data_IF_423667332978
#
_entry.id   IF_423667332978
#
_cell.length_a   1.000
_cell.length_b   1.000
_cell.length_c   1.000
_cell.angle_alpha   90.00
_cell.angle_beta   90.00
_cell.angle_gamma   90.00
#
_symmetry.space_group_name_H-M   'P 1'
#
loop_
_entity.id
_entity.type
_entity.pdbx_description
1 polymer ?
#
# COMPACT_ATOMS: atom_id res chain seq x y z
N UNK A 1 17.34 -29.43 -7.94
CA UNK A 1 16.26 -28.45 -8.29
C UNK A 1 15.01 -27.54 -7.26
N UNK A 2 14.06 -28.48 -6.74
CA UNK A 2 13.00 -28.28 -5.99
C UNK A 2 13.33 -27.32 -5.00
N UNK A 3 14.46 -27.72 -4.00
CA UNK A 3 15.71 -26.91 -2.79
C UNK A 3 15.64 -25.73 -3.03
N UNK A 4 16.47 -25.54 -5.04
CA UNK A 4 16.66 -24.13 -5.15
C UNK A 4 15.21 -22.80 -5.58
N UNK A 5 14.25 -23.67 -5.97
CA UNK A 5 12.68 -22.63 -6.01
C UNK A 5 12.15 -22.59 -4.93
N UNK A 6 11.80 -23.67 -3.84
CA UNK A 6 11.88 -23.36 -2.65
C UNK A 6 12.76 -22.04 -1.68
N UNK A 7 13.71 -22.10 -1.92
CA UNK A 7 14.51 -20.93 -1.13
C UNK A 7 13.90 -19.30 -1.92
N UNK A 8 13.78 -19.41 -3.02
CA UNK A 8 13.28 -18.41 -4.00
C UNK A 8 12.18 -17.58 -3.73
N UNK A 9 11.39 -18.97 -3.36
CA UNK A 9 10.23 -18.64 -2.91
C UNK A 9 9.91 -17.84 -1.60
N UNK A 10 10.52 -18.22 -0.42
CA UNK A 10 10.63 -18.49 0.92
C UNK A 10 11.98 -16.73 1.06
N UNK A 11 12.26 -16.64 -0.01
CA UNK A 11 12.84 -15.34 0.17
C UNK A 11 12.40 -14.49 0.11
N UNK A 12 11.25 -14.28 -1.54
CA UNK A 12 10.48 -13.31 -1.80
C UNK A 12 9.19 -13.05 -1.45
N UNK A 13 8.94 -14.30 0.03
CA UNK A 13 8.01 -14.22 0.67
C UNK A 13 8.28 -12.58 2.04
N UNK A 14 9.86 -13.73 2.92
CA UNK A 14 10.34 -12.82 3.19
C UNK A 14 10.59 -11.31 2.87
N UNK A 15 11.15 -11.07 2.01
CA UNK A 15 11.15 -9.71 1.10
C UNK A 15 10.07 -8.78 1.18
N UNK A 16 8.49 -9.54 0.96
CA UNK A 16 7.03 -8.77 1.25
C UNK A 16 6.84 -8.73 2.51
N UNK A 17 6.92 -9.40 3.73
CA UNK A 17 6.58 -9.26 4.84
C UNK A 17 7.60 -8.49 5.76
N UNK A 18 8.74 -8.22 5.17
CA UNK A 18 9.99 -7.38 5.56
C UNK A 18 9.43 -5.83 5.03
N UNK A 19 8.99 -5.81 3.85
CA UNK A 19 8.46 -4.52 2.94
C UNK A 19 7.30 -4.07 4.18
N UNK A 20 6.22 -5.14 4.62
CA UNK A 20 4.78 -4.45 5.09
C UNK A 20 5.47 -3.91 6.78
N UNK A 21 6.24 -4.85 7.03
CA UNK A 21 6.94 -4.28 8.59
C UNK A 21 7.46 -2.75 8.02
N UNK A 22 8.83 -2.96 6.83
CA UNK A 22 9.02 -1.15 7.29
C UNK A 22 7.87 -0.31 7.11
N UNK A 23 6.99 -0.29 6.07
CA UNK A 23 5.93 0.68 5.36
C UNK A 23 5.22 1.16 6.93
N UNK A 24 4.71 0.48 7.62
CA UNK A 24 3.76 0.44 8.65
C UNK A 24 4.84 0.97 9.76
N UNK A 25 5.96 0.62 10.22
CA UNK A 25 7.25 1.50 10.54
C UNK A 25 7.38 2.96 10.77
N UNK A 26 7.17 3.12 9.30
CA UNK A 26 7.44 4.10 9.04
C UNK A 26 6.11 5.30 8.61
N UNK A 27 5.18 4.76 8.30
CA UNK A 27 4.02 5.04 9.06
C UNK A 27 3.97 5.63 10.14
N UNK A 28 4.43 4.65 11.22
CA UNK A 28 4.11 5.16 12.93
C UNK A 28 5.38 6.26 13.23
N UNK A 29 6.22 6.27 12.47
CA UNK A 29 7.46 7.37 12.39
C UNK A 29 7.16 8.99 12.12
N UNK A 30 6.02 8.65 10.90
CA UNK A 30 5.44 10.07 10.38
C UNK A 30 4.52 10.66 10.49
N UNK A 31 3.30 9.48 10.86
CA UNK A 31 2.19 10.47 11.16
C UNK A 31 1.81 9.68 12.65
N UNK A 32 2.43 9.19 13.60
CA UNK A 32 2.11 8.53 14.94
C UNK A 32 0.70 7.78 14.67
N UNK A 33 0.59 7.04 13.48
CA UNK A 33 -0.62 5.80 13.69
C UNK A 33 0.01 4.53 13.44
N UNK A 34 -0.39 3.69 14.07
CA UNK A 34 0.12 2.11 14.66
C UNK A 34 -0.77 1.34 13.62
N UNK A 35 -0.11 1.08 12.25
CA UNK A 35 -0.82 -0.34 11.88
C UNK A 35 0.21 -1.48 11.35
N UNK A 36 -0.98 -2.03 11.64
CA UNK A 36 -0.65 -4.00 11.42
C UNK A 36 -0.87 -4.40 10.46
N UNK A 37 -0.01 -6.25 10.29
CA UNK A 37 -0.18 -6.43 9.48
C UNK A 37 -1.16 -7.65 9.26
N UNK A 38 -2.43 -8.07 8.29
CA UNK A 38 -3.24 -8.94 8.71
C UNK A 38 -2.73 -9.85 8.78
N UNK A 39 -2.63 -10.86 9.67
CA UNK A 39 -2.39 -11.92 10.04
C UNK A 39 -3.08 -13.24 9.71
N UNK A 40 -4.51 -13.17 9.81
CA UNK A 40 -5.55 -13.77 9.14
C UNK A 40 -5.67 -14.84 8.16
N UNK A 41 -5.44 -15.92 7.78
CA UNK A 41 -5.03 -16.66 6.78
C UNK A 41 -6.26 -16.01 5.55
N UNK A 42 -7.67 -16.03 6.31
CA UNK A 42 -8.70 -15.58 5.51
C UNK A 42 -8.94 -13.88 5.12
N UNK A 43 -7.20 -14.01 4.77
CA UNK A 43 -7.93 -11.89 4.72
C UNK A 43 -8.62 -11.53 3.57
N UNK A 44 -9.82 -11.08 4.27
CA UNK A 44 -10.65 -9.98 3.57
C UNK A 44 -10.17 -9.17 2.34
N UNK A 45 -10.53 -9.23 1.11
CA UNK A 45 -10.13 -8.22 -0.16
C UNK A 45 -10.20 -6.97 0.27
N UNK A 46 -10.87 -6.46 1.09
CA UNK A 46 -11.52 -5.27 1.44
C UNK A 46 -10.34 -4.62 2.84
N UNK A 47 -9.89 -5.49 3.26
CA UNK A 47 -8.53 -4.67 4.40
C UNK A 47 -7.23 -4.41 3.77
N UNK A 48 -6.57 -4.59 2.86
CA UNK A 48 -5.40 -4.69 2.03
C UNK A 48 -4.51 -5.46 3.00
N UNK A 49 -2.95 -5.14 3.16
CA UNK A 49 -1.67 -5.49 3.85
C UNK A 49 -1.57 -4.99 4.73
N UNK A 50 -2.15 -3.54 5.53
CA UNK A 50 -1.87 -2.87 6.80
C UNK A 50 -3.23 -2.95 6.98
N UNK A 51 -3.44 -2.88 8.25
CA UNK A 51 -4.96 -2.35 9.04
C UNK A 51 -4.92 -1.70 10.23
N UNK A 52 -5.78 -0.44 10.15
CA UNK A 52 -5.74 0.24 11.59
C UNK A 52 -6.81 -0.64 12.55
N UNK A 53 -6.30 -0.32 13.94
CA UNK A 53 -7.26 -0.50 14.48
C UNK A 53 -8.65 0.47 14.96
N UNK A 54 -8.08 1.64 14.33
CA UNK A 54 -8.77 2.98 14.31
C UNK A 54 -10.20 2.62 13.20
N UNK A 55 -11.25 2.89 13.44
CA UNK A 55 -12.28 2.91 12.26
C UNK A 55 -12.43 3.97 11.33
N UNK A 56 -11.81 5.12 11.99
CA UNK A 56 -11.49 6.37 11.20
C UNK A 56 -10.26 6.81 9.84
N UNK A 57 -9.38 5.66 10.34
CA UNK A 57 -8.55 5.30 9.04
C UNK A 57 -8.99 5.51 7.95
N UNK A 58 -8.56 6.43 6.94
CA UNK A 58 -9.48 6.76 5.85
C UNK A 58 -8.90 5.87 4.74
N UNK A 59 -7.32 5.17 5.24
CA UNK A 59 -7.09 4.42 3.78
C UNK A 59 -7.01 3.41 3.72
N UNK A 60 -6.97 2.22 2.17
CA UNK A 60 -6.64 0.96 2.52
C UNK A 60 -4.89 0.73 1.53
N UNK A 61 -4.34 0.14 2.74
CA UNK A 61 -3.51 -0.09 1.80
C UNK A 61 -2.33 -1.21 1.35
N UNK A 62 -2.01 -1.26 0.10
CA UNK A 62 -1.68 -2.50 -0.41
C UNK A 62 0.03 -2.00 -0.27
N UNK A 63 0.98 -3.23 -0.33
CA UNK A 63 2.52 -3.01 -0.26
C UNK A 63 3.10 -3.98 -1.32
N UNK A 64 3.88 -3.52 -1.99
CA UNK A 64 4.27 -4.74 -3.10
C UNK A 64 6.17 -4.50 -3.39
N UNK A 65 6.55 -5.26 -3.47
CA UNK A 65 7.60 -5.21 -3.61
C UNK A 65 8.45 -6.43 -4.63
N UNK A 66 9.25 -5.99 -5.07
CA UNK A 66 9.96 -6.75 -6.77
C UNK A 66 11.12 -6.30 -6.93
N UNK A 67 11.70 -7.42 -7.35
CA UNK A 67 13.18 -7.19 -7.68
C UNK A 67 13.52 -6.28 -8.59
N UNK A 68 13.09 -6.70 -10.13
CA UNK A 68 13.00 -5.53 -11.61
C UNK A 68 11.56 -4.88 -11.33
N UNK A 69 11.69 -3.85 -12.30
CA UNK A 69 10.75 -2.71 -12.80
C UNK A 69 11.19 -1.07 -12.40
N UNK A 70 10.14 -0.63 -12.43
CA UNK A 70 9.93 0.86 -11.71
C UNK A 70 8.69 1.19 -11.86
N UNK A 71 7.47 0.75 -12.97
CA UNK A 71 6.01 1.16 -12.76
C UNK A 71 5.33 -0.26 -11.77
N UNK A 72 4.38 0.29 -11.37
CA UNK A 72 3.43 -0.92 -10.78
C UNK A 72 3.08 -1.41 -12.02
N UNK A 73 2.45 -2.41 -11.96
CA UNK A 73 1.22 -3.26 -12.48
C UNK A 73 -0.15 -2.85 -12.52
N UNK A 74 -0.83 -2.49 -13.59
CA UNK A 74 -2.50 -2.16 -13.43
C UNK A 74 -3.22 -3.11 -13.04
N UNK A 75 -2.80 -4.44 -12.54
CA UNK A 75 -3.74 -5.13 -11.79
C UNK A 75 -3.30 -4.83 -10.21
N UNK A 76 -2.25 -4.35 -9.79
CA UNK A 76 -2.22 -4.16 -8.60
C UNK A 76 -2.68 -3.04 -8.04
N UNK A 77 -2.80 -2.22 -9.08
CA UNK A 77 -3.59 -0.56 -8.48
C UNK A 77 -5.39 -0.89 -8.22
N UNK A 78 -5.47 -2.22 -9.68
CA UNK A 78 -6.94 -2.10 -9.71
C UNK A 78 -7.36 -3.12 -8.45
N UNK A 79 -7.23 -3.96 -8.01
CA UNK A 79 -6.58 -4.53 -6.80
C UNK A 79 -7.54 -4.11 -5.82
N UNK A 80 -6.30 -3.03 -5.26
CA UNK A 80 -6.32 -1.97 -4.30
C UNK A 80 -7.51 -0.97 -4.49
N UNK A 81 -7.58 -0.45 -5.45
CA UNK A 81 -9.22 0.31 -6.07
C UNK A 81 -10.35 -0.43 -5.19
N UNK A 82 -10.46 -2.01 -6.06
CA UNK A 82 -11.74 -2.59 -5.42
C UNK A 82 -12.12 -2.78 -4.79
N UNK A 83 -10.56 -3.06 -3.50
CA UNK A 83 -11.25 -3.27 -2.23
C UNK A 83 -11.63 -2.06 -1.42
N UNK A 84 -10.93 -1.29 -1.92
CA UNK A 84 -11.18 0.31 -1.22
C UNK A 84 -12.37 0.36 -1.34
N UNK A 85 -13.45 0.43 -2.68
CA UNK A 85 -14.71 0.51 -2.88
C UNK A 85 -15.63 -0.02 -1.89
N UNK A 86 -15.45 -1.49 -1.84
CA UNK A 86 -16.10 -2.17 -0.75
C UNK A 86 -16.46 -1.51 0.89
N UNK A 87 -15.15 -0.69 1.15
CA UNK A 87 -15.44 -0.20 2.52
C UNK A 87 -15.47 1.40 3.01
N UNK A 88 -15.05 2.11 1.32
CA UNK A 88 -15.57 3.82 0.94
C UNK A 88 -14.19 3.77 1.52
N UNK A 89 -12.90 3.94 1.60
CA UNK A 89 -11.84 4.49 1.33
C UNK A 89 -11.07 4.60 0.42
N UNK A 90 -9.30 5.11 0.75
CA UNK A 90 -9.32 5.81 -0.24
C UNK A 90 -8.09 5.09 -0.54
N UNK A 91 -7.48 4.44 -1.73
CA UNK A 91 -7.10 3.09 -2.37
C UNK A 91 -5.32 3.94 -1.77
N UNK A 92 -4.42 3.19 -1.34
CA UNK A 92 -2.83 3.37 -1.50
C UNK A 92 -2.09 2.46 -2.10
N UNK A 93 -1.41 2.55 -3.03
CA UNK A 93 -0.62 1.38 -3.13
C UNK A 93 0.94 1.70 -3.21
N UNK A 94 1.58 1.29 -1.88
CA UNK A 94 3.33 1.10 -1.71
C UNK A 94 4.11 0.26 -2.45
N UNK A 95 4.73 0.79 -3.00
CA UNK A 95 5.61 0.14 -4.00
C UNK A 95 7.29 0.52 -3.61
N UNK A 96 7.90 -1.05 -3.80
CA UNK A 96 9.40 -0.40 -4.22
C UNK A 96 9.81 -1.66 -5.14
N UNK A 97 10.93 -0.99 -6.11
CA UNK A 97 11.97 -2.39 -6.76
C UNK A 97 13.36 -1.81 -6.17
N UNK A 98 13.92 -3.18 -6.51
CA UNK A 98 15.25 -2.80 -5.77
C UNK A 98 16.22 -1.87 -6.59
N UNK A 99 16.91 -1.20 -5.22
CA UNK A 99 17.79 -0.39 -5.44
C UNK A 99 16.49 1.01 -6.08
N UNK A 100 15.53 1.17 -6.03
CA UNK A 100 14.65 2.01 -6.46
C UNK A 100 14.11 2.80 -4.83
N UNK A 101 13.99 4.25 -4.45
CA UNK A 101 13.13 4.35 -3.92
C UNK A 101 11.58 3.85 -3.30
N UNK A 102 10.90 3.82 -2.10
CA UNK A 102 9.64 4.09 -1.97
C UNK A 102 9.09 4.82 -2.77
N UNK A 103 7.80 4.63 -3.45
CA UNK A 103 7.07 5.33 -4.18
C UNK A 103 5.66 4.87 -3.04
N UNK A 104 4.16 5.83 -3.75
CA UNK A 104 3.40 5.26 -3.55
C UNK A 104 2.40 6.05 -4.54
N UNK A 105 1.42 5.21 -5.08
CA UNK A 105 0.37 5.74 -5.83
C UNK A 105 -0.66 6.12 -5.25
N UNK A 106 -1.75 7.40 -5.28
CA UNK A 106 -3.05 7.30 -5.00
C UNK A 106 -3.57 7.84 -6.41
N UNK A 107 -5.02 8.09 -5.85
CA UNK A 107 -5.74 8.13 -6.77
C UNK A 107 -5.93 9.88 -6.92
N UNK A 108 -6.43 10.55 -8.14
CA UNK A 108 -6.15 12.37 -8.41
C UNK A 108 -7.35 12.53 -6.95
N UNK A 109 -8.06 11.83 -7.03
CA UNK A 109 -9.33 12.07 -5.74
C UNK A 109 -8.31 12.93 -4.32
N UNK A 110 -7.32 12.00 -4.04
CA UNK A 110 -6.89 12.53 -3.17
C UNK A 110 -6.04 13.67 -3.07
N UNK A 111 -5.56 14.11 -4.13
CA UNK A 111 -4.31 15.14 -4.55
C UNK A 111 -5.39 16.17 -4.67
N UNK A 112 -6.33 16.20 -5.17
CA UNK A 112 -7.04 17.13 -5.89
C UNK A 112 -8.80 18.00 -4.87
N UNK A 113 -8.76 16.27 -3.55
CA UNK A 113 -9.94 16.36 -3.01
C UNK A 113 -10.95 16.73 -4.15
N UNK A 114 -11.49 15.92 -5.23
CA UNK A 114 -12.47 15.54 -5.94
C UNK A 114 -13.44 14.58 -5.39
N UNK A 115 -14.79 15.10 -5.39
CA UNK A 115 -15.92 14.49 -4.94
C UNK A 115 -15.76 13.04 -5.92
N UNK A 116 -16.70 11.93 -5.24
CA UNK A 116 -17.30 11.00 -5.97
C UNK A 116 -16.15 9.79 -5.90
N UNK A 117 -16.36 8.74 -6.75
CA UNK A 117 -15.70 7.33 -6.18
C UNK A 117 -13.78 7.17 -6.99
N UNK A 118 -13.21 6.61 -6.32
CA UNK A 118 -11.74 6.56 -6.61
C UNK A 118 -11.64 6.01 -8.03
N UNK A 119 -11.74 6.25 -9.41
CA UNK A 119 -11.82 5.55 -10.31
C UNK A 119 -9.84 5.07 -10.63
N UNK A 120 -9.55 3.99 -11.12
CA UNK A 120 -8.46 3.49 -10.71
C UNK A 120 -7.58 4.12 -11.51
N UNK A 121 -7.85 4.08 -12.92
CA UNK A 121 -7.75 4.83 -14.16
C UNK A 121 -7.09 6.66 -13.79
N UNK A 122 -7.21 7.12 -12.80
CA UNK A 122 -7.03 8.76 -12.69
C UNK A 122 -5.83 8.53 -11.44
N UNK A 123 -4.65 8.64 -11.40
CA UNK A 123 -3.90 8.30 -10.12
C UNK A 123 -2.35 9.53 -10.55
N UNK A 124 -1.85 9.43 -9.59
CA UNK A 124 -0.52 10.01 -9.68
C UNK A 124 0.44 9.28 -8.61
N UNK A 125 1.98 9.03 -9.16
CA UNK A 125 2.67 8.31 -8.21
C UNK A 125 3.58 9.63 -8.01
N UNK A 126 4.03 9.43 -6.41
CA UNK A 126 5.11 10.19 -5.73
C UNK A 126 5.83 9.65 -4.75
N UNK A 127 6.83 10.09 -4.21
CA UNK A 127 7.75 9.86 -3.43
C UNK A 127 6.58 9.59 -1.62
N UNK A 128 7.39 8.68 -0.85
CA UNK A 128 7.02 8.24 0.66
C UNK A 128 6.74 9.19 1.41
N UNK A 129 7.52 10.55 1.37
CA UNK A 129 7.72 11.79 2.20
C UNK A 129 6.72 12.51 1.94
N UNK A 130 6.59 12.76 0.29
CA UNK A 130 4.85 13.70 0.33
C UNK A 130 3.86 12.94 0.34
N UNK A 131 3.89 11.63 0.13
CA UNK A 131 2.42 11.05 0.71
C UNK A 131 2.30 11.15 2.03
N UNK A 132 3.25 11.13 2.80
CA UNK A 132 3.01 11.78 4.28
C UNK A 132 2.56 12.67 5.04
N UNK A 133 3.26 13.61 3.51
CA UNK A 133 2.86 15.18 3.94
C UNK A 133 1.14 15.60 3.93
N UNK A 134 0.78 15.18 2.55
CA UNK A 134 -0.55 14.68 2.07
C UNK A 134 -1.53 14.09 3.00
N UNK A 135 -1.01 13.17 3.53
CA UNK A 135 -1.90 12.31 4.50
C UNK A 135 -2.29 12.88 6.13
N UNK A 136 -1.08 13.75 6.22
CA UNK A 136 -1.51 14.36 7.63
C UNK A 136 -2.11 15.37 7.56
N UNK A 137 -2.15 15.77 6.49
CA UNK A 137 -3.05 17.12 6.53
C UNK A 137 -4.46 16.79 6.10
N UNK A 138 -5.12 15.30 6.05
CA UNK A 138 -5.95 14.32 5.68
C UNK A 138 -6.27 14.10 6.69
N UNK A 139 -5.40 13.42 7.88
CA UNK A 139 -5.91 13.50 9.38
C UNK A 139 -6.19 14.84 9.98
N UNK A 140 -5.66 15.79 10.00
CA UNK A 140 -5.68 16.82 11.18
C UNK A 140 -7.43 17.44 11.40
#
# INVERSE_FOLDING_TARGET
MFLLVALAMTNSRNKGLRFELQVAHLIDDELGIKLYRDLEQTRSADHGDLISSDPSWPFVIECKRYAKGYLPKDDWWQQVCTASKLVRKIPILVYKFDRLPIRVRVPISFVQLLKGEHDWRYYTDMDFPTFCYLAREQLA
#
